data_IF_867735718553
#
_entry.id   IF_867735718553
#
_cell.length_a   1.000
_cell.length_b   1.000
_cell.length_c   1.000
_cell.angle_alpha   90.00
_cell.angle_beta   90.00
_cell.angle_gamma   90.00
#
_symmetry.space_group_name_H-M   'P 1'
#
loop_
_entity.id
_entity.type
_entity.pdbx_description
1 polymer ?
#
# COMPACT_ATOMS: atom_id res chain seq x y z
N UNK A 1 -14.47 -40.03 7.91
CA UNK A 1 -13.28 -39.64 7.72
C UNK A 1 -13.15 -38.25 7.07
N UNK A 2 -13.88 -38.47 5.69
CA UNK A 2 -13.77 -36.62 4.87
C UNK A 2 -14.62 -36.00 5.69
N UNK A 3 -15.51 -36.25 6.43
CA UNK A 3 -15.85 -34.80 7.07
C UNK A 3 -15.28 -33.93 8.30
N UNK A 4 -14.03 -34.89 8.77
CA UNK A 4 -13.52 -34.02 10.08
C UNK A 4 -12.30 -33.39 8.84
N UNK A 5 -11.74 -34.17 7.54
CA UNK A 5 -10.43 -33.26 7.11
C UNK A 5 -11.15 -32.05 6.17
N UNK A 6 -12.70 -32.05 5.84
CA UNK A 6 -13.43 -30.67 5.20
C UNK A 6 -13.44 -29.69 6.53
N UNK A 7 -13.72 -30.29 7.28
CA UNK A 7 -13.86 -29.21 8.74
C UNK A 7 -12.66 -28.68 8.81
N UNK A 8 -11.85 -29.39 9.32
CA UNK A 8 -10.06 -28.93 9.21
C UNK A 8 -9.85 -27.95 8.05
N UNK A 9 -9.59 -28.31 6.62
CA UNK A 9 -9.40 -27.23 5.79
C UNK A 9 -10.46 -26.06 5.73
N UNK A 10 -11.86 -26.44 6.58
CA UNK A 10 -12.74 -25.11 6.26
C UNK A 10 -12.06 -24.69 7.54
N UNK A 11 -11.80 -24.83 8.82
CA UNK A 11 -11.12 -24.51 9.96
C UNK A 11 -9.80 -23.32 9.39
N UNK A 12 -9.01 -23.69 8.24
CA UNK A 12 -7.75 -23.33 8.14
C UNK A 12 -7.75 -22.26 7.17
N UNK A 13 -8.85 -22.18 6.32
CA UNK A 13 -9.86 -21.21 5.79
C UNK A 13 -10.20 -20.15 6.50
N UNK A 14 -10.69 -20.35 7.35
CA UNK A 14 -11.27 -19.15 7.73
C UNK A 14 -10.71 -18.38 8.64
N UNK A 15 -9.08 -18.88 8.75
CA UNK A 15 -8.31 -17.41 9.40
C UNK A 15 -7.86 -16.92 8.17
N UNK A 16 -8.54 -15.79 7.89
CA UNK A 16 -7.85 -14.48 6.83
C UNK A 16 -7.06 -13.81 7.38
N UNK A 17 -5.97 -14.03 6.45
CA UNK A 17 -4.69 -13.32 6.61
C UNK A 17 -4.65 -12.28 7.56
N UNK A 18 -3.53 -11.74 8.57
CA UNK A 18 -3.73 -10.45 9.40
C UNK A 18 -3.78 -9.48 9.04
N UNK A 19 -3.46 -9.38 7.35
CA UNK A 19 -3.04 -8.14 6.32
C UNK A 19 -4.27 -7.71 5.95
N UNK A 20 -5.47 -8.77 5.44
CA UNK A 20 -6.08 -8.50 4.68
C UNK A 20 -7.51 -7.64 6.12
N UNK A 21 -7.52 -8.29 6.95
CA UNK A 21 -8.43 -7.67 8.20
C UNK A 21 -7.83 -6.42 8.33
N UNK A 22 -6.76 -6.13 8.72
CA UNK A 22 -5.88 -4.42 8.63
C UNK A 22 -6.13 -3.81 7.21
N UNK A 23 -6.36 -4.36 6.16
CA UNK A 23 -6.42 -3.32 4.98
C UNK A 23 -8.39 -3.14 5.22
N UNK A 24 -9.00 -4.30 5.21
CA UNK A 24 -10.47 -3.97 5.58
C UNK A 24 -10.66 -2.61 6.47
N UNK A 25 -9.79 -2.38 7.69
CA UNK A 25 -10.03 -1.94 8.73
C UNK A 25 -9.69 -0.38 8.33
N UNK A 26 -8.41 -0.14 8.00
CA UNK A 26 -8.21 0.89 7.30
C UNK A 26 -9.22 1.49 6.10
N UNK A 27 -9.45 0.95 5.11
CA UNK A 27 -10.33 1.06 4.41
C UNK A 27 -11.74 1.94 4.62
N UNK A 28 -12.31 1.32 5.93
CA UNK A 28 -13.45 1.69 6.78
C UNK A 28 -13.08 2.74 6.99
N UNK A 29 -11.46 3.30 7.71
CA UNK A 29 -11.76 4.38 8.53
C UNK A 29 -10.98 5.77 7.51
N UNK A 30 -10.60 5.44 6.45
CA UNK A 30 -10.01 6.09 5.09
C UNK A 30 -10.86 7.77 4.75
N UNK A 31 -12.40 7.52 5.01
CA UNK A 31 -13.25 8.58 5.24
C UNK A 31 -13.52 9.50 5.96
N UNK A 32 -13.19 9.03 7.28
CA UNK A 32 -12.80 9.71 8.66
C UNK A 32 -12.03 10.51 8.51
N UNK A 33 -10.55 9.68 7.74
CA UNK A 33 -9.37 10.11 8.41
C UNK A 33 -9.03 11.47 7.07
N UNK A 34 -10.05 11.44 5.75
CA UNK A 34 -10.05 12.55 4.92
C UNK A 34 -10.72 14.14 5.62
N UNK A 35 -11.96 13.45 6.10
CA UNK A 35 -12.45 14.73 6.84
C UNK A 35 -11.79 15.14 8.13
N UNK A 36 -11.29 14.31 8.72
CA UNK A 36 -10.23 15.08 9.83
C UNK A 36 -8.68 15.77 9.43
N UNK A 37 -8.67 15.37 8.47
CA UNK A 37 -7.57 16.27 7.62
C UNK A 37 -7.84 17.24 6.57
N UNK A 38 -8.78 17.77 6.66
CA UNK A 38 -9.70 18.54 5.05
C UNK A 38 -8.56 18.01 4.24
N UNK A 39 -9.11 16.63 3.86
CA UNK A 39 -8.44 16.53 2.41
C UNK A 39 -9.10 16.23 1.04
N UNK A 40 -8.67 16.95 0.21
CA UNK A 40 -9.86 17.08 -0.99
C UNK A 40 -9.55 15.47 -2.37
N UNK A 41 -9.57 14.57 -1.71
CA UNK A 41 -9.20 13.45 -2.23
C UNK A 41 -11.11 12.76 -2.08
N UNK A 42 -11.53 12.28 -3.56
CA UNK A 42 -12.63 11.31 -3.41
C UNK A 42 -12.22 9.94 -2.48
N UNK A 43 -12.90 9.52 -1.83
CA UNK A 43 -12.77 8.70 -0.61
C UNK A 43 -12.96 7.12 -1.56
N UNK A 44 -13.22 7.02 -2.76
CA UNK A 44 -12.96 5.60 -3.27
C UNK A 44 -11.11 5.80 -4.10
N UNK A 45 -10.98 7.26 -4.14
CA UNK A 45 -9.48 6.99 -4.81
C UNK A 45 -8.84 6.75 -3.80
N UNK A 46 -8.77 7.50 -2.60
CA UNK A 46 -8.12 7.18 -1.54
C UNK A 46 -7.93 5.91 -1.34
N UNK A 47 -8.76 4.89 -1.01
CA UNK A 47 -9.31 3.60 -1.09
C UNK A 47 -8.23 2.81 -1.91
N UNK A 48 -8.24 2.91 -3.04
CA UNK A 48 -7.08 2.65 -4.69
C UNK A 48 -5.45 2.98 -4.12
N UNK A 49 -5.40 4.19 -3.60
CA UNK A 49 -4.12 4.40 -3.60
C UNK A 49 -3.32 3.70 -1.88
N UNK A 50 -4.48 3.48 -0.92
CA UNK A 50 -3.87 2.53 -0.03
C UNK A 50 -4.15 0.89 -0.77
N UNK A 51 -4.89 0.63 -1.21
CA UNK A 51 -4.39 -0.81 -1.87
C UNK A 51 -3.48 -0.87 -2.96
N UNK A 52 -2.55 -0.10 -3.95
CA UNK A 52 -1.51 0.22 -4.32
C UNK A 52 -0.43 -0.21 -2.88
N UNK A 53 -0.69 0.56 -2.07
CA UNK A 53 0.65 0.87 -0.99
C UNK A 53 0.81 -0.72 -0.61
N UNK A 54 -0.85 -1.58 -0.30
CA UNK A 54 -0.58 -3.08 0.18
C UNK A 54 -0.17 -4.11 -0.68
N UNK A 55 -0.59 -3.73 -2.20
CA UNK A 55 0.00 -4.52 -3.50
C UNK A 55 1.74 -4.22 -3.62
N UNK A 56 2.12 -3.29 -3.49
CA UNK A 56 4.07 -3.00 -3.68
C UNK A 56 4.60 -3.78 -2.54
N UNK A 57 3.78 -4.69 -1.39
CA UNK A 57 4.86 -5.68 -0.96
C UNK A 57 3.99 -6.83 -0.81
N UNK A 58 3.38 -7.07 -2.12
CA UNK A 58 2.60 -8.59 -2.47
C UNK A 58 3.54 -9.50 -2.62
N UNK A 59 5.06 -9.39 -2.81
CA UNK A 59 6.02 -10.47 -3.41
C UNK A 59 7.00 -10.77 -2.44
N UNK A 60 6.62 -10.30 -1.35
CA UNK A 60 7.31 -10.70 0.06
C UNK A 60 6.79 -11.72 0.86
N UNK A 61 7.44 -12.68 0.33
CA UNK A 61 7.01 -14.12 0.76
C UNK A 61 7.87 -15.16 2.51
N UNK A 62 8.80 -13.84 2.88
CA UNK A 62 9.26 -14.05 4.41
C UNK A 62 8.34 -13.67 5.11
N UNK A 63 7.70 -14.70 6.19
CA UNK A 63 6.60 -14.54 7.28
C UNK A 63 7.16 -13.43 8.22
N UNK A 64 8.46 -13.27 8.48
CA UNK A 64 8.81 -12.21 9.50
C UNK A 64 8.83 -10.94 9.28
N UNK A 65 9.02 -10.25 7.57
CA UNK A 65 9.07 -8.94 7.31
C UNK A 65 7.73 -9.09 6.62
N UNK A 66 6.56 -9.96 6.75
CA UNK A 66 5.07 -9.25 6.59
C UNK A 66 4.78 -8.87 8.48
N UNK A 67 4.94 -10.18 8.97
CA UNK A 67 4.51 -9.40 10.23
C UNK A 67 5.10 -8.04 11.02
N UNK A 68 6.52 -7.63 10.38
CA UNK A 68 6.78 -6.73 10.25
C UNK A 68 6.15 -5.42 9.92
N UNK A 69 5.80 -5.66 8.31
CA UNK A 69 5.43 -4.99 7.55
C UNK A 69 3.30 -4.38 8.25
N UNK A 70 3.05 -5.89 8.92
CA UNK A 70 1.72 -5.19 9.19
C UNK A 70 1.91 -4.52 10.69
N UNK A 71 3.03 -4.98 11.49
CA UNK A 71 3.13 -4.10 12.69
C UNK A 71 3.63 -2.62 12.41
N UNK A 72 4.48 -1.95 11.37
CA UNK A 72 4.28 -0.36 10.76
C UNK A 72 3.06 -0.19 10.50
N UNK A 73 2.19 -0.71 9.58
CA UNK A 73 0.99 -0.38 9.17
C UNK A 73 0.28 -0.30 10.28
N UNK A 74 -0.13 -0.94 11.22
CA UNK A 74 -0.75 -0.70 12.35
C UNK A 74 -0.38 0.43 13.08
N UNK A 75 1.08 0.66 13.46
CA UNK A 75 1.66 2.12 14.26
C UNK A 75 1.23 3.49 12.76
N UNK A 76 1.22 3.18 11.85
CA UNK A 76 0.74 4.60 10.87
C UNK A 76 -0.61 4.73 10.96
N UNK A 77 -1.43 3.90 11.15
CA UNK A 77 -2.51 3.96 11.49
C UNK A 77 -2.78 4.75 12.71
N UNK A 78 -2.80 4.24 13.77
CA UNK A 78 -2.42 4.49 15.05
C UNK A 78 -2.05 6.85 15.25
N UNK A 79 -0.87 6.63 14.86
CA UNK A 79 -0.44 7.84 14.58
C UNK A 79 -1.41 8.71 13.26
N UNK A 80 -2.32 8.17 12.76
CA UNK A 80 -2.90 8.58 12.12
C UNK A 80 -4.32 9.42 13.00
N UNK A 81 -5.19 8.44 13.52
CA UNK A 81 -6.20 8.12 14.41
C UNK A 81 -6.44 8.94 15.44
N UNK A 82 -4.99 8.95 16.46
CA UNK A 82 -4.56 10.11 17.26
C UNK A 82 -4.29 11.66 17.20
N UNK A 83 -4.27 11.66 15.80
CA UNK A 83 -3.44 12.97 14.84
C UNK A 83 -2.17 13.31 15.30
N UNK A 84 -1.02 12.64 15.38
CA UNK A 84 -0.12 12.61 15.69
C UNK A 84 0.79 13.23 14.40
N UNK A 85 0.48 12.81 13.12
CA UNK A 85 0.71 12.85 11.98
C UNK A 85 0.12 14.58 11.66
N UNK A 86 0.38 15.34 10.79
CA UNK A 86 0.10 16.53 10.22
C UNK A 86 -0.45 15.96 8.68
N UNK A 87 -1.22 16.90 8.03
CA UNK A 87 -2.30 17.12 6.71
C UNK A 87 -0.71 16.45 5.11
N UNK A 88 0.22 17.52 5.44
CA UNK A 88 1.26 16.69 4.47
C UNK A 88 1.72 15.37 4.25
N UNK A 89 1.97 14.86 5.70
CA UNK A 89 2.21 13.10 5.54
C UNK A 89 1.46 12.16 5.24
N UNK A 90 0.28 13.08 5.15
CA UNK A 90 -0.60 12.35 4.33
C UNK A 90 -1.11 12.07 3.24
N UNK A 91 -1.08 13.08 2.50
CA UNK A 91 -1.00 13.85 1.37
C UNK A 91 0.36 12.90 0.53
N UNK A 92 1.43 13.36 0.98
CA UNK A 92 2.84 12.29 0.45
C UNK A 92 2.60 10.68 0.23
N UNK A 93 1.70 10.32 1.09
CA UNK A 93 1.59 8.96 1.21
C UNK A 93 0.56 8.69 0.26
N UNK A 94 -0.69 9.27 0.16
CA UNK A 94 -2.04 9.26 -0.97
C UNK A 94 -1.10 9.22 -2.54
N UNK A 95 -0.22 10.61 -2.24
CA UNK A 95 0.30 10.82 -3.66
C UNK A 95 0.97 9.95 -4.06
N UNK A 96 1.79 9.13 -3.27
CA UNK A 96 2.86 7.68 -3.66
C UNK A 96 2.01 6.63 -3.99
N UNK A 97 0.96 6.47 -3.84
CA UNK A 97 -0.15 5.32 -3.76
C UNK A 97 -0.75 5.45 -4.85
N UNK A 98 -1.18 6.84 -5.13
CA UNK A 98 -1.51 7.16 -6.81
C UNK A 98 -0.57 7.33 -7.96
N UNK A 99 0.52 7.06 -7.61
CA UNK A 99 2.22 7.17 -8.22
C UNK A 99 2.13 5.42 -8.59
N UNK A 100 2.41 5.10 -7.59
CA UNK A 100 2.32 3.40 -7.83
C UNK A 100 1.15 2.97 -8.77
N UNK A 101 -0.08 3.07 -9.20
CA UNK A 101 -1.20 2.90 -9.62
C UNK A 101 -1.30 3.60 -11.42
N UNK A 102 0.10 4.86 -11.56
CA UNK A 102 -0.02 5.32 -12.96
C UNK A 102 0.92 4.29 -13.41
N UNK A 103 0.35 3.66 -14.73
CA UNK A 103 1.08 2.51 -15.50
C UNK A 103 2.40 3.85 -15.52
N UNK A 104 4.06 3.17 -15.31
CA UNK A 104 4.74 3.69 -16.14
C UNK A 104 4.83 3.99 -17.26
N UNK A 105 4.67 5.49 -17.63
CA UNK A 105 4.33 5.47 -19.30
C UNK A 105 5.32 4.62 -20.26
N UNK A 106 4.49 4.07 -21.12
CA UNK A 106 4.70 3.11 -21.56
C UNK A 106 5.22 3.80 -23.28
N UNK A 107 6.78 4.28 -22.90
CA UNK A 107 7.72 4.57 -23.99
C UNK A 107 8.74 5.15 -23.00
N UNK A 108 10.48 4.15 -23.38
CA UNK A 108 11.30 4.34 -23.30
C UNK A 108 11.68 4.89 -24.39
N UNK A 109 11.33 6.31 -24.62
CA UNK A 109 11.58 6.96 -25.91
C UNK A 109 12.75 7.56 -25.75
N UNK A 110 13.82 7.72 -26.65
CA UNK A 110 14.89 8.49 -26.83
C UNK A 110 15.36 9.67 -26.14
N UNK A 111 13.63 10.32 -26.24
CA UNK A 111 13.83 11.60 -25.48
C UNK A 111 13.57 11.44 -23.91
N UNK A 112 13.33 10.70 -23.25
CA UNK A 112 12.80 10.62 -21.57
C UNK A 112 15.08 9.54 -21.41
N UNK A 113 15.13 9.20 -22.21
CA UNK A 113 16.63 8.73 -21.87
C UNK A 113 17.40 9.96 -22.03
N UNK A 114 17.54 10.53 -22.98
CA UNK A 114 18.22 11.99 -22.92
C UNK A 114 18.09 13.33 -22.11
N UNK A 115 16.87 13.29 -21.24
CA UNK A 115 16.80 14.05 -20.75
C UNK A 115 16.98 13.13 -19.03
N UNK A 116 16.85 12.23 -18.88
CA UNK A 116 17.42 11.71 -17.98
C UNK A 116 19.14 11.76 -17.89
N UNK A 117 19.69 11.35 -18.90
CA UNK A 117 21.42 11.75 -19.27
C UNK A 117 21.46 13.24 -19.25
N UNK A 118 21.06 14.25 -19.55
CA UNK A 118 21.30 15.49 -19.72
C UNK A 118 21.36 15.64 -18.02
N UNK A 119 20.23 15.40 -17.28
CA UNK A 119 19.88 16.06 -15.94
C UNK A 119 20.87 15.47 -14.89
N UNK A 120 21.91 13.86 -15.29
CA UNK A 120 22.78 13.70 -14.81
C UNK A 120 22.04 12.65 -13.83
N UNK A 121 21.00 11.49 -13.62
CA UNK A 121 20.66 10.98 -12.82
C UNK A 121 20.97 9.61 -13.75
N UNK A 122 21.98 9.13 -12.78
CA UNK A 122 22.37 7.58 -13.05
C UNK A 122 21.25 6.73 -12.60
N UNK A 123 21.21 6.03 -13.85
CA UNK A 123 20.39 4.32 -13.45
C UNK A 123 20.73 3.71 -13.02
N UNK A 124 20.92 3.41 -11.52
CA UNK A 124 21.65 2.21 -10.88
C UNK A 124 20.27 0.67 -11.32
N UNK A 125 19.69 0.75 -11.96
CA UNK A 125 18.64 -0.24 -11.75
C UNK A 125 19.14 -1.34 -13.05
N UNK A 126 20.68 -1.27 -13.75
CA UNK A 126 21.03 -1.51 -14.92
C UNK A 126 21.91 -3.03 -14.34
N UNK A 127 22.38 -3.33 -13.02
CA UNK A 127 23.15 -3.81 -12.41
C UNK A 127 22.46 -5.20 -11.57
N UNK A 128 21.92 -5.80 -12.23
CA UNK A 128 20.96 -7.64 -12.22
C UNK A 128 20.42 -8.30 -13.15
#
# INVERSE_FOLDING_TARGET
MALRVAAEKAAAASKSSPAVTLYRYITKQVPRVLTLYDIPMEPAEARLAVQALFRQHADVKDPRVVDMLITKANMELEETLMQWKQKVHLLTLLEHGQGLRQPAPLVDSVDQALEKFYAGVDDDEDEL
#
